data_IF_827281759857
#
_entry.id   IF_827281759857
#
_cell.length_a   1.000
_cell.length_b   1.000
_cell.length_c   1.000
_cell.angle_alpha   90.00
_cell.angle_beta   90.00
_cell.angle_gamma   90.00
#
_symmetry.space_group_name_H-M   'P 1'
#
loop_
_entity.id
_entity.type
_entity.pdbx_description
1 polymer ?
#
# COMPACT_ATOMS: atom_id res chain seq x y z
N UNK A 1 0.66 -3.66 -15.54
CA UNK A 1 0.66 -4.10 -14.03
C UNK A 1 0.77 -5.25 -13.27
N UNK A 2 1.11 -5.98 -13.70
CA UNK A 2 1.37 -7.73 -13.22
C UNK A 2 2.62 -7.41 -12.54
N UNK A 3 3.68 -6.72 -13.12
CA UNK A 3 5.02 -6.40 -11.84
C UNK A 3 5.33 -5.76 -11.01
N UNK A 4 4.18 -4.56 -10.98
CA UNK A 4 3.88 -3.97 -9.80
C UNK A 4 3.02 -4.54 -8.33
N UNK A 5 1.88 -5.27 -9.36
CA UNK A 5 1.09 -5.86 -8.19
C UNK A 5 2.12 -7.19 -7.45
N UNK A 6 3.05 -7.64 -8.27
CA UNK A 6 3.97 -8.53 -8.07
C UNK A 6 5.02 -8.26 -7.04
N UNK A 7 5.79 -6.84 -7.20
CA UNK A 7 6.56 -5.98 -6.35
C UNK A 7 5.97 -6.21 -4.95
N UNK A 8 4.12 -5.50 -5.43
CA UNK A 8 3.74 -4.79 -3.74
C UNK A 8 3.61 -6.10 -3.01
N UNK A 9 3.15 -7.48 -3.69
CA UNK A 9 2.72 -8.48 -2.84
C UNK A 9 4.02 -9.05 -2.39
N UNK A 10 5.18 -9.12 -2.81
CA UNK A 10 6.64 -9.60 -2.70
C UNK A 10 6.93 -9.38 -1.50
N UNK A 11 6.84 -7.21 -1.51
CA UNK A 11 7.30 -6.71 -0.27
C UNK A 11 6.30 -6.86 0.93
N UNK A 12 4.78 -6.88 0.54
CA UNK A 12 4.22 -7.02 1.94
C UNK A 12 4.15 -8.44 2.26
N UNK A 13 4.77 -9.69 1.51
CA UNK A 13 4.83 -11.16 2.32
C UNK A 13 6.22 -11.22 3.04
N UNK A 14 7.00 -10.23 2.42
CA UNK A 14 8.51 -10.21 3.13
C UNK A 14 8.46 -9.58 4.91
N UNK A 15 7.45 -8.88 4.66
CA UNK A 15 7.38 -7.47 5.59
C UNK A 15 7.10 -8.69 6.64
N UNK A 16 5.60 -9.37 6.43
CA UNK A 16 5.15 -10.34 7.60
C UNK A 16 5.54 -11.16 7.70
N UNK A 17 6.53 -12.17 6.37
CA UNK A 17 7.56 -13.24 6.96
C UNK A 17 8.54 -12.79 7.87
N UNK A 18 9.36 -11.63 7.55
CA UNK A 18 10.01 -10.88 8.79
C UNK A 18 9.59 -10.14 9.87
N UNK A 19 8.52 -10.48 10.19
CA UNK A 19 7.91 -9.99 11.24
C UNK A 19 8.13 -10.83 12.72
N UNK A 20 8.63 -12.09 12.38
CA UNK A 20 9.56 -13.02 13.35
C UNK A 20 10.71 -12.43 14.19
N UNK A 21 11.12 -11.84 13.76
CA UNK A 21 12.40 -10.59 14.21
C UNK A 21 11.93 -9.49 15.20
N UNK A 22 10.77 -9.69 16.02
CA UNK A 22 10.71 -8.68 17.24
C UNK A 22 11.00 -7.61 17.48
N UNK A 23 12.46 -7.21 17.61
CA UNK A 23 13.56 -6.19 18.33
C UNK A 23 13.27 -5.12 16.78
N UNK A 24 13.73 -5.78 15.07
CA UNK A 24 13.18 -4.37 14.04
C UNK A 24 11.53 -4.02 13.96
N UNK A 25 11.08 -4.79 14.11
CA UNK A 25 9.54 -4.74 14.39
C UNK A 25 8.81 -3.30 15.50
N UNK A 26 9.29 -3.85 16.57
CA UNK A 26 9.26 -2.27 17.62
C UNK A 26 10.09 -1.12 17.54
N UNK A 27 11.05 -0.67 16.46
CA UNK A 27 11.96 0.54 15.71
C UNK A 27 11.13 0.90 14.92
N UNK A 28 10.35 0.02 13.64
CA UNK A 28 9.57 0.64 12.84
C UNK A 28 8.16 0.37 13.39
N UNK A 29 7.48 0.27 14.71
CA UNK A 29 5.92 0.74 15.63
C UNK A 29 6.26 1.90 15.86
N UNK A 30 7.73 2.20 16.57
CA UNK A 30 8.14 3.53 16.95
C UNK A 30 7.80 4.54 15.97
N UNK A 31 8.81 4.56 14.85
CA UNK A 31 8.67 4.84 13.72
C UNK A 31 7.48 5.36 13.07
N UNK A 32 6.47 4.22 13.64
CA UNK A 32 4.75 4.30 12.43
C UNK A 32 4.15 5.51 13.14
N UNK A 33 4.70 4.96 14.25
CA UNK A 33 3.35 5.62 15.57
C UNK A 33 3.85 7.09 15.48
N UNK A 34 5.04 7.44 15.77
CA UNK A 34 5.56 8.93 15.30
C UNK A 34 4.93 9.70 13.84
N UNK A 35 5.02 8.88 13.24
CA UNK A 35 4.62 9.32 11.50
C UNK A 35 2.87 9.37 11.66
N UNK A 36 2.12 8.53 12.21
CA UNK A 36 0.80 8.70 12.36
C UNK A 36 0.73 10.42 12.91
N UNK A 37 1.49 10.65 14.17
CA UNK A 37 1.25 12.04 14.57
C UNK A 37 1.55 13.16 14.38
N UNK A 38 2.36 13.31 12.95
CA UNK A 38 2.61 14.57 12.24
C UNK A 38 1.65 14.75 11.19
N UNK A 39 0.91 15.74 11.44
CA UNK A 39 -0.28 16.69 10.30
C UNK A 39 0.38 16.36 8.65
N UNK A 40 1.90 16.84 8.67
CA UNK A 40 2.55 16.86 7.61
C UNK A 40 2.22 15.09 6.70
N UNK A 41 2.55 14.38 7.44
CA UNK A 41 2.43 12.86 6.90
C UNK A 41 0.63 12.63 6.55
N UNK A 42 -0.35 13.41 7.19
CA UNK A 42 -1.44 13.33 6.89
C UNK A 42 -1.84 14.14 5.31
N UNK A 43 -1.54 15.17 5.14
CA UNK A 43 -1.34 15.80 4.23
C UNK A 43 -0.57 14.95 2.77
N UNK A 44 0.54 14.73 2.88
CA UNK A 44 0.90 12.94 2.36
C UNK A 44 0.10 11.95 2.20
N UNK A 45 -0.02 11.30 3.05
CA UNK A 45 -1.19 10.43 2.89
C UNK A 45 -2.32 10.84 2.47
N UNK A 46 -3.44 11.87 2.16
CA UNK A 46 -4.39 11.86 1.40
C UNK A 46 -3.75 12.40 0.16
N UNK A 47 -2.65 13.01 -0.49
CA UNK A 47 -3.00 12.43 -1.63
C UNK A 47 -2.02 11.70 -2.48
N UNK A 48 -1.20 10.85 -1.45
CA UNK A 48 -1.15 9.72 -2.10
C UNK A 48 -2.31 8.71 -1.88
N UNK A 49 -3.00 8.38 -1.24
CA UNK A 49 -4.53 7.89 -1.11
C UNK A 49 -5.13 8.38 -2.57
N UNK A 50 -5.60 9.97 -2.17
CA UNK A 50 -5.92 10.06 -3.71
C UNK A 50 -5.36 9.98 -4.69
N UNK A 51 -4.20 9.56 -5.11
CA UNK A 51 -3.55 8.76 -6.14
C UNK A 51 -3.44 7.28 -6.43
N UNK A 52 -3.83 6.45 -5.12
CA UNK A 52 -4.15 5.11 -5.19
C UNK A 52 -5.78 4.96 -5.39
N UNK A 53 -6.41 5.81 -5.27
CA UNK A 53 -7.77 5.72 -5.27
C UNK A 53 -7.65 5.62 -6.85
N UNK A 54 -7.11 6.88 -7.67
CA UNK A 54 -7.45 6.74 -9.03
C UNK A 54 -6.97 5.97 -9.77
N UNK A 55 -5.98 5.32 -9.39
CA UNK A 55 -5.45 4.37 -9.93
C UNK A 55 -6.00 2.95 -9.71
N UNK A 56 -6.47 2.50 -8.24
CA UNK A 56 -7.83 1.56 -8.48
C UNK A 56 -9.19 1.61 -9.15
N UNK A 57 -9.38 3.03 -9.23
CA UNK A 57 -10.54 3.29 -10.35
C UNK A 57 -10.06 2.59 -11.61
N UNK A 58 -9.21 3.20 -12.54
CA UNK A 58 -8.68 2.95 -13.40
C UNK A 58 -8.22 1.18 -14.03
N UNK A 59 -8.23 0.70 -12.81
CA UNK A 59 -7.90 -0.85 -12.95
C UNK A 59 -9.23 -1.32 -12.94
N UNK A 60 -10.31 -1.26 -12.12
CA UNK A 60 -11.84 -1.31 -11.99
C UNK A 60 -12.61 -1.08 -13.18
N UNK A 61 -12.10 0.31 -13.62
CA UNK A 61 -12.87 0.24 -15.07
C UNK A 61 -12.12 -0.39 -16.52
N UNK A 62 -11.13 -0.40 -16.50
CA UNK A 62 -10.33 -1.79 -17.52
C UNK A 62 -11.29 -3.07 -16.84
N UNK A 63 -10.85 -3.42 -15.84
CA UNK A 63 -11.51 -4.82 -15.41
C UNK A 63 -13.15 -4.71 -15.75
N UNK A 64 -13.88 -3.72 -15.73
CA UNK A 64 -15.43 -4.08 -15.53
C UNK A 64 -15.42 -4.06 -17.27
N UNK A 65 -14.64 -3.36 -17.79
CA UNK A 65 -14.98 -3.33 -19.40
C UNK A 65 -14.28 -4.41 -19.78
N UNK A 66 -13.69 -5.24 -19.29
CA UNK A 66 -13.22 -6.93 -19.88
C UNK A 66 -14.02 -8.18 -18.95
N UNK A 67 -14.28 -7.83 -18.26
CA UNK A 67 -15.07 -8.63 -17.57
C UNK A 67 -16.99 -8.81 -17.58
N UNK A 68 -17.31 -7.56 -18.58
CA UNK A 68 -18.69 -7.65 -18.91
C UNK A 68 -18.93 -7.84 -20.04
N UNK A 69 -18.58 -8.85 -20.74
CA UNK A 69 -18.60 -9.42 -22.04
C UNK A 69 -18.60 -11.45 -22.45
N UNK A 70 -19.32 -11.67 -22.30
CA UNK A 70 -19.38 -12.92 -22.61
C UNK A 70 -21.44 -13.27 -22.66
#
# INVERSE_FOLDING_TARGET
MAKLSFIAGFGAGYVLGAKAGRERYEQIRRLYNHAKDDPRLQTAAGMAQARADAAVDSVKARLGNETGSN
#
